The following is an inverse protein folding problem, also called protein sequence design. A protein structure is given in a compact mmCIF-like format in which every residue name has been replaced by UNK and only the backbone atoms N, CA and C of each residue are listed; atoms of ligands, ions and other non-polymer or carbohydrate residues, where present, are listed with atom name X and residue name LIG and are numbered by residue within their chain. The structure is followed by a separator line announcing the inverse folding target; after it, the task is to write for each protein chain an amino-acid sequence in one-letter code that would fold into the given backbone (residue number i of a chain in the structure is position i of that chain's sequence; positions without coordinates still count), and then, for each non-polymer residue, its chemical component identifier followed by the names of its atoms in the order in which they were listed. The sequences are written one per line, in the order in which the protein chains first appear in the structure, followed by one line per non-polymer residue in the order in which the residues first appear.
data_IF_131810910656
#
_entry.id   IF_131810910656
#
_cell.length_a   1.000
_cell.length_b   1.000
_cell.length_c   1.000
_cell.angle_alpha   90.00
_cell.angle_beta   90.00
_cell.angle_gamma   90.00
#
_symmetry.space_group_name_H-M   'P 1'
#
loop_
_entity.id
_entity.type
_entity.pdbx_description
1 polymer ?
#
# COMPACT_ATOMS: atom_id res chain seq x y z
N UNK A 1 0.67 -19.25 -21.00
CA UNK A 1 0.47 -18.89 -21.93
C UNK A 1 0.78 -17.11 -22.53
N UNK A 2 0.49 -16.58 -23.66
CA UNK A 2 0.46 -15.43 -23.48
C UNK A 2 -0.79 -14.61 -23.76
N UNK A 3 -1.55 -13.64 -23.23
CA UNK A 3 -2.57 -12.95 -23.47
C UNK A 3 -2.32 -11.39 -23.68
N UNK A 4 -2.54 -11.02 -24.74
CA UNK A 4 -2.08 -9.66 -25.02
C UNK A 4 -2.94 -8.26 -25.56
N UNK A 5 -2.83 -7.65 -25.56
CA UNK A 5 -3.64 -6.66 -26.31
C UNK A 5 -4.94 -6.92 -27.13
N UNK A 6 -5.62 -7.31 -25.74
CA UNK A 6 -7.12 -7.72 -25.99
C UNK A 6 -7.86 -6.57 -24.68
N UNK A 7 -9.35 -6.96 -25.12
CA UNK A 7 -9.88 -5.93 -24.78
C UNK A 7 -11.38 -7.23 -24.38
N UNK A 8 -11.63 -6.95 -22.74
CA UNK A 8 -12.91 -7.80 -22.05
C UNK A 8 -14.15 -6.52 -21.26
N UNK A 9 -14.94 -6.42 -21.67
CA UNK A 9 -16.01 -5.67 -21.21
C UNK A 9 -17.50 -6.75 -20.33
N UNK A 10 -17.84 -6.08 -19.63
CA UNK A 10 -19.28 -6.12 -19.41
C UNK A 10 -19.17 -8.28 -18.90
N UNK A 11 -18.75 -8.05 -18.48
CA UNK A 11 -18.76 -9.77 -17.93
C UNK A 11 -19.33 -9.75 -16.59
N UNK A 12 -20.34 -10.66 -16.62
CA UNK A 12 -20.57 -10.88 -14.70
C UNK A 12 -19.75 -11.12 -13.57
N UNK A 13 -18.77 -11.64 -13.94
CA UNK A 13 -17.84 -12.28 -12.64
C UNK A 13 -16.10 -11.32 -12.94
N UNK A 14 -15.19 -12.03 -12.56
CA UNK A 14 -13.89 -11.42 -13.10
C UNK A 14 -13.63 -11.82 -14.34
N UNK A 15 -13.16 -10.52 -15.06
CA UNK A 15 -12.35 -10.43 -16.81
C UNK A 15 -11.86 -11.58 -16.85
N UNK A 16 -10.71 -12.02 -16.28
CA UNK A 16 -9.64 -13.06 -16.60
C UNK A 16 -9.58 -13.85 -15.26
N UNK A 17 -9.59 -15.39 -15.10
CA UNK A 17 -9.75 -16.30 -13.99
C UNK A 17 -7.87 -17.10 -14.71
N UNK A 18 -7.34 -16.79 -13.93
CA UNK A 18 -6.34 -17.68 -14.56
C UNK A 18 -5.60 -18.77 -13.74
N UNK A 19 -5.38 -20.00 -14.00
CA UNK A 19 -4.87 -20.85 -13.43
C UNK A 19 -3.31 -21.31 -14.36
N UNK A 20 -2.65 -21.87 -13.43
CA UNK A 20 -1.22 -22.25 -13.92
C UNK A 20 -0.10 -21.02 -13.87
N UNK A 21 1.14 -21.51 -14.06
CA UNK A 21 2.25 -20.76 -14.04
C UNK A 21 2.48 -20.23 -15.34
N UNK A 22 3.94 -19.55 -15.51
CA UNK A 22 4.19 -18.87 -16.94
C UNK A 22 3.59 -18.21 -18.02
N UNK A 23 2.17 -17.63 -17.44
CA UNK A 23 1.61 -16.96 -18.33
C UNK A 23 1.57 -15.06 -17.77
N UNK A 24 1.34 -14.49 -19.57
CA UNK A 24 1.87 -13.44 -19.66
C UNK A 24 0.35 -12.76 -19.87
N UNK A 25 0.27 -11.82 -19.40
CA UNK A 25 -0.87 -10.87 -18.97
C UNK A 25 -0.49 -9.30 -19.81
N UNK A 26 -0.44 -9.05 -20.70
CA UNK A 26 0.15 -7.96 -21.17
C UNK A 26 -0.54 -7.07 -21.80
N UNK A 27 -0.51 -5.91 -21.32
CA UNK A 27 -1.36 -4.56 -22.36
C UNK A 27 -2.82 -4.54 -22.71
N UNK A 28 -3.52 -5.20 -21.94
CA UNK A 28 -4.83 -5.59 -21.70
C UNK A 28 -5.89 -4.08 -21.33
N UNK A 29 -6.72 -4.17 -22.06
CA UNK A 29 -8.39 -3.35 -21.34
C UNK A 29 -9.04 -4.06 -20.80
N UNK A 30 -9.48 -5.03 -19.22
CA UNK A 30 -10.76 -4.79 -18.60
C UNK A 30 -11.43 -3.98 -18.31
N UNK A 31 -12.61 -3.93 -18.16
CA UNK A 31 -13.79 -3.07 -17.55
C UNK A 31 -14.95 -3.38 -17.41
N UNK A 32 -15.80 -2.79 -16.15
CA UNK A 32 -16.98 -2.69 -16.39
C UNK A 32 -17.39 -4.61 -16.00
N UNK A 33 -16.50 -5.32 -15.47
CA UNK A 33 -16.97 -6.40 -14.80
C UNK A 33 -17.93 -6.18 -13.51
N UNK A 34 -18.61 -7.02 -13.00
CA UNK A 34 -19.16 -7.62 -12.26
C UNK A 34 -18.72 -7.51 -10.91
N UNK A 35 -17.67 -8.50 -11.22
CA UNK A 35 -16.32 -8.44 -9.94
C UNK A 35 -15.26 -8.29 -10.54
N UNK A 36 -14.23 -8.52 -10.06
CA UNK A 36 -12.66 -8.12 -10.10
C UNK A 36 -12.39 -8.03 -11.71
N UNK A 37 -11.03 -7.55 -11.86
CA UNK A 37 -10.37 -7.57 -13.20
C UNK A 37 -9.41 -8.65 -13.40
N UNK A 38 -8.53 -9.09 -12.84
CA UNK A 38 -7.70 -10.33 -12.85
C UNK A 38 -7.88 -11.28 -11.45
N UNK A 39 -7.69 -12.53 -11.95
CA UNK A 39 -6.96 -13.09 -10.75
C UNK A 39 -6.38 -14.60 -11.02
N UNK A 40 -4.86 -14.84 -10.72
CA UNK A 40 -4.12 -15.77 -10.55
C UNK A 40 -3.98 -16.77 -9.53
N UNK A 41 -4.14 -17.62 -10.00
CA UNK A 41 -3.92 -18.95 -9.07
C UNK A 41 -2.78 -19.98 -9.91
N UNK A 42 -1.50 -19.73 -9.29
CA UNK A 42 -0.20 -20.45 -9.90
C UNK A 42 0.73 -21.14 -9.05
N UNK A 43 0.49 -22.79 -9.34
CA UNK A 43 1.14 -23.96 -8.48
C UNK A 43 1.88 -23.97 -9.25
N UNK A 44 2.57 -23.33 -10.34
CA UNK A 44 3.76 -24.79 -10.90
C UNK A 44 4.57 -23.51 -10.29
N UNK A 45 6.10 -23.83 -11.32
CA UNK A 45 7.46 -23.04 -11.16
C UNK A 45 7.88 -21.87 -11.47
N UNK A 46 7.03 -21.05 -12.67
CA UNK A 46 6.86 -20.92 -13.55
C UNK A 46 6.39 -19.55 -12.92
N UNK A 47 6.86 -17.89 -13.25
CA UNK A 47 6.43 -16.37 -12.67
C UNK A 47 5.53 -16.67 -13.77
N UNK A 48 4.07 -15.97 -13.27
CA UNK A 48 3.37 -15.16 -13.75
C UNK A 48 3.47 -13.70 -14.16
N UNK A 49 3.54 -12.97 -14.99
CA UNK A 49 3.65 -11.88 -14.99
C UNK A 49 2.45 -10.94 -15.36
N UNK A 50 1.98 -9.86 -14.91
CA UNK A 50 0.94 -8.85 -15.42
C UNK A 50 1.66 -7.57 -15.22
N UNK A 51 1.53 -6.95 -16.67
CA UNK A 51 2.26 -6.04 -17.14
C UNK A 51 1.20 -5.01 -18.03
N UNK A 52 1.53 -3.66 -17.54
CA UNK A 52 0.32 -2.65 -18.70
C UNK A 52 -0.78 -3.33 -18.70
N UNK A 53 -1.53 -3.54 -18.13
CA UNK A 53 -2.89 -4.00 -18.43
C UNK A 53 -3.83 -2.82 -17.46
N UNK A 54 -4.76 -2.25 -18.36
CA UNK A 54 -5.86 -0.88 -17.85
C UNK A 54 -7.05 -1.58 -17.73
N UNK A 55 -6.61 -1.83 -16.16
CA UNK A 55 -7.81 -2.51 -15.17
C UNK A 55 -8.94 -1.49 -14.66
N UNK A 56 -10.39 -1.07 -14.95
CA UNK A 56 -11.03 -0.04 -14.11
C UNK A 56 -12.64 -0.57 -14.36
N UNK A 57 -13.38 0.35 -14.01
CA UNK A 57 -14.78 0.21 -13.22
C UNK A 57 -15.14 -1.06 -12.47
N UNK A 58 -14.33 -2.02 -12.21
CA UNK A 58 -14.45 -3.36 -11.72
C UNK A 58 -15.28 -3.57 -10.39
N UNK A 59 -15.80 -4.26 -9.66
CA UNK A 59 -16.69 -4.91 -8.62
C UNK A 59 -18.02 -4.06 -8.40
N UNK A 60 -18.84 -4.00 -9.73
CA UNK A 60 -19.91 -2.85 -9.45
C UNK A 60 -20.73 -3.75 -8.92
N UNK A 61 -20.82 -5.66 -9.16
CA UNK A 61 -22.07 -6.05 -8.53
C UNK A 61 -21.81 -6.83 -7.79
N UNK A 62 -20.50 -7.69 -7.38
CA UNK A 62 -19.57 -8.31 -6.10
C UNK A 62 -18.51 -7.41 -5.57
N UNK A 63 -19.70 -6.85 -4.70
CA UNK A 63 -18.06 -5.61 -4.08
C UNK A 63 -16.61 -5.62 -3.66
N UNK A 64 -16.56 -6.56 -3.04
CA UNK A 64 -15.07 -7.95 -2.74
C UNK A 64 -14.62 -7.90 -3.85
N UNK A 65 -14.76 -7.69 -5.48
CA UNK A 65 -14.03 -8.38 -6.38
C UNK A 65 -12.91 -6.92 -6.20
N UNK A 66 -11.99 -7.01 -6.46
CA UNK A 66 -10.45 -6.32 -6.69
C UNK A 66 -9.69 -6.27 -7.94
N UNK A 67 -9.34 -5.69 -8.40
CA UNK A 67 -8.42 -5.15 -9.73
C UNK A 67 -7.46 -5.91 -9.57
N UNK A 68 -7.11 -6.53 -9.41
CA UNK A 68 -5.94 -7.99 -9.48
C UNK A 68 -5.53 -8.59 -8.01
N UNK A 69 -6.27 -10.13 -8.01
CA UNK A 69 -5.85 -10.29 -6.91
C UNK A 69 -4.98 -11.75 -7.16
N UNK A 70 -4.12 -12.03 -6.41
CA UNK A 70 -2.89 -13.29 -6.42
C UNK A 70 -3.48 -13.91 -5.28
N UNK A 71 -4.01 -15.40 -5.39
CA UNK A 71 -4.58 -15.74 -4.88
C UNK A 71 -3.53 -17.34 -4.50
N UNK A 72 -2.81 -17.31 -5.77
CA UNK A 72 -1.80 -19.03 -5.37
C UNK A 72 -0.19 -18.05 -5.97
N UNK A 73 0.97 -18.69 -5.64
CA UNK A 73 2.07 -18.44 -6.55
C UNK A 73 2.77 -17.11 -6.57
N UNK A 74 3.92 -16.94 -6.91
CA UNK A 74 4.47 -15.73 -7.10
C UNK A 74 4.93 -15.06 -8.69
N UNK A 75 5.29 -13.81 -8.95
CA UNK A 75 5.48 -13.63 -10.12
C UNK A 75 5.47 -11.71 -10.05
N UNK A 76 5.41 -11.40 -11.32
CA UNK A 76 5.09 -9.81 -11.33
C UNK A 76 3.91 -9.34 -12.13
N UNK A 77 3.99 -7.70 -11.11
CA UNK A 77 2.79 -7.12 -11.26
C UNK A 77 3.25 -5.86 -11.38
N UNK A 78 3.86 -5.41 -12.62
CA UNK A 78 3.88 -4.58 -13.11
C UNK A 78 3.33 -3.12 -13.99
N UNK A 79 3.70 -1.91 -13.85
CA UNK A 79 3.12 -1.04 -14.68
C UNK A 79 1.91 -1.09 -15.45
N UNK A 80 0.78 -1.11 -14.37
CA UNK A 80 -0.73 -1.72 -14.44
C UNK A 80 -1.57 -0.07 -14.19
N UNK A 81 -2.39 0.14 -14.85
CA UNK A 81 -3.15 1.66 -14.55
C UNK A 81 -4.54 0.78 -14.10
N UNK A 82 -4.63 0.77 -12.53
CA UNK A 82 -5.70 0.40 -11.93
C UNK A 82 -6.49 1.35 -11.61
N UNK A 83 -8.01 1.78 -11.61
CA UNK A 83 -8.61 2.72 -11.12
C UNK A 83 -10.94 2.32 -10.91
N UNK A 84 -10.99 2.90 -10.33
CA UNK A 84 -12.60 2.73 -9.71
C UNK A 84 -13.01 1.36 -9.79
N UNK A 85 -12.25 1.08 -8.89
CA UNK A 85 -12.46 -0.34 -8.23
C UNK A 85 -13.22 -0.39 -6.97
N UNK A 86 -14.42 -1.14 -6.85
CA UNK A 86 -15.23 -1.20 -5.57
C UNK A 86 -14.12 -1.62 -5.02
N UNK A 87 -13.14 -2.28 -4.53
CA UNK A 87 -12.75 -2.42 -3.37
C UNK A 87 -10.68 -2.42 -3.24
N UNK A 88 -10.06 -3.20 -3.36
CA UNK A 88 -8.50 -2.97 -3.44
C UNK A 88 -8.21 -3.00 -4.95
N UNK A 89 -6.77 -2.23 -4.89
CA UNK A 89 -6.39 -2.14 -6.37
C UNK A 89 -6.03 -3.78 -6.90
N UNK A 90 -5.21 -3.68 -5.92
CA UNK A 90 -4.25 -5.14 -5.58
C UNK A 90 -4.87 -5.57 -4.25
N UNK A 91 -4.72 -6.88 -4.30
CA UNK A 91 -4.75 -8.21 -3.43
C UNK A 91 -4.11 -9.06 -3.39
N UNK A 92 -3.31 -9.71 -2.51
CA UNK A 92 -2.47 -11.03 -2.25
C UNK A 92 -3.77 -11.73 -1.02
N UNK A 93 -3.63 -13.34 -1.42
CA UNK A 93 -4.60 -14.20 -0.94
C UNK A 93 -4.81 -13.99 0.48
N UNK A 94 -6.00 -14.47 1.09
CA UNK A 94 -6.16 -14.34 2.61
C UNK A 94 -5.93 -15.24 3.34
N UNK A 95 -5.31 -14.83 3.99
CA UNK A 95 -4.83 -15.89 5.64
C UNK A 95 -6.27 -16.76 6.18
N UNK A 96 -6.64 -17.71 6.22
CA UNK A 96 -8.04 -18.20 6.82
C UNK A 96 -7.38 -19.56 7.84
N UNK A 97 -7.43 -19.38 8.90
CA UNK A 97 -7.60 -20.49 9.77
C UNK A 97 -9.01 -21.44 9.54
N UNK A 98 -10.00 -20.55 9.32
CA UNK A 98 -11.32 -21.03 9.54
C UNK A 98 -12.01 -21.52 8.63
N UNK A 99 -11.49 -21.90 7.54
CA UNK A 99 -12.11 -22.27 6.21
C UNK A 99 -11.23 -23.56 5.45
N UNK A 100 -10.43 -24.42 6.61
CA UNK A 100 -9.64 -25.45 5.82
C UNK A 100 -8.99 -24.64 4.99
N UNK A 101 -7.98 -23.89 4.76
CA UNK A 101 -7.58 -22.76 3.84
C UNK A 101 -5.68 -23.01 4.38
N UNK A 102 -5.18 -23.40 3.84
CA UNK A 102 -3.72 -23.90 4.02
C UNK A 102 -3.33 -22.31 4.78
N UNK A 103 -2.51 -21.89 5.84
CA UNK A 103 -2.17 -20.80 6.30
C UNK A 103 -1.00 -19.61 5.54
N UNK A 104 -0.51 -20.75 4.59
CA UNK A 104 0.53 -20.40 3.40
C UNK A 104 0.07 -20.83 2.18
N UNK A 105 0.41 -20.33 0.98
CA UNK A 105 0.50 -20.47 -0.19
C UNK A 105 0.98 -20.85 -0.58
N UNK A 106 0.93 -21.95 -1.77
CA UNK A 106 2.21 -22.85 -2.37
C UNK A 106 3.04 -22.13 -2.87
N UNK A 107 4.44 -22.24 -3.01
CA UNK A 107 5.24 -22.01 -3.84
C UNK A 107 5.54 -20.44 -3.09
N UNK A 108 5.75 -20.02 -1.96
CA UNK A 108 6.29 -18.52 -0.98
C UNK A 108 7.54 -18.05 -1.96
N UNK A 109 8.27 -19.13 -2.15
CA UNK A 109 9.65 -18.74 -2.04
C UNK A 109 9.96 -18.20 -3.58
N UNK A 110 8.86 -18.40 -4.31
CA UNK A 110 9.09 -17.23 -5.56
C UNK A 110 9.08 -15.69 -5.70
N UNK A 111 8.73 -15.64 -4.43
CA UNK A 111 8.46 -14.42 -4.21
C UNK A 111 7.23 -13.47 -5.36
N UNK A 112 6.92 -12.06 -4.72
CA UNK A 112 6.45 -11.25 -5.74
C UNK A 112 6.48 -10.08 -5.98
N UNK A 113 6.94 -9.46 -6.80
CA UNK A 113 7.16 -8.05 -6.99
C UNK A 113 5.89 -7.22 -7.81
N UNK A 114 5.51 -6.00 -7.10
CA UNK A 114 4.78 -5.35 -7.32
C UNK A 114 5.22 -3.96 -7.32
N UNK A 115 5.38 -3.62 -8.89
CA UNK A 115 6.14 -2.18 -9.04
C UNK A 115 5.72 -1.57 -10.48
N UNK A 116 5.97 0.33 -10.06
CA UNK A 116 5.33 0.13 -11.26
C UNK A 116 4.11 1.18 -11.65
N UNK A 117 2.90 0.23 -10.67
CA UNK A 117 1.74 0.44 -10.98
C UNK A 117 1.29 1.64 -10.46
N UNK A 118 0.52 2.67 -11.07
CA UNK A 118 -0.79 3.48 -10.78
C UNK A 118 -1.96 3.02 -10.63
N UNK A 119 -2.36 3.26 -8.96
CA UNK A 119 -3.78 3.09 -8.61
C UNK A 119 -4.39 3.32 -7.66
N UNK A 120 -5.46 4.29 -8.73
CA UNK A 120 -6.22 5.38 -7.45
C UNK A 120 -7.69 4.84 -8.22
N UNK A 121 -8.48 6.15 -7.77
CA UNK A 121 -10.33 6.12 -7.21
C UNK A 121 -10.70 4.51 -7.22
N UNK A 122 -9.71 3.87 -5.25
CA UNK A 122 -10.28 2.46 -5.63
C UNK A 122 -10.83 2.45 -4.03
N UNK A 123 -11.12 1.41 -3.85
CA UNK A 123 -12.31 1.38 -2.37
C UNK A 123 -13.51 1.77 -2.64
N UNK A 124 -14.20 1.79 -3.50
CA UNK A 124 -15.48 2.94 -4.22
C UNK A 124 -15.99 2.50 -2.91
N UNK A 125 -16.61 1.08 -2.71
CA UNK A 125 -17.74 0.72 -2.08
C UNK A 125 -17.77 -0.40 -1.31
N UNK A 126 -16.52 -0.53 -0.29
CA UNK A 126 -16.04 -1.52 0.29
C UNK A 126 -15.08 -1.29 1.39
N UNK A 127 -14.91 -1.58 2.35
CA UNK A 127 -14.04 -1.65 3.81
C UNK A 127 -13.11 -2.21 3.94
N UNK A 128 -12.22 -2.23 4.51
CA UNK A 128 -11.03 -3.37 4.80
C UNK A 128 -10.28 -3.63 3.73
N UNK A 129 -9.41 -2.83 2.90
CA UNK A 129 -8.67 -3.07 1.88
C UNK A 129 -7.74 -1.68 1.70
N UNK A 130 -7.14 -1.60 0.04
CA UNK A 130 -6.61 -0.61 0.31
C UNK A 130 -5.85 -0.58 -1.36
N UNK A 131 -5.13 0.63 -1.52
CA UNK A 131 -4.17 0.83 -2.74
C UNK A 131 -3.95 -1.00 -3.46
N UNK A 132 -2.59 -1.09 -2.33
CA UNK A 132 -2.28 -2.60 -2.35
C UNK A 132 -2.74 -3.27 -0.60
N UNK A 133 -2.88 -4.69 -0.93
CA UNK A 133 -3.16 -5.37 0.38
C UNK A 133 -2.49 -6.75 0.18
N UNK A 134 -1.64 -6.80 0.75
CA UNK A 134 -1.26 -7.82 0.81
C UNK A 134 -0.94 -9.04 2.42
N UNK A 135 -1.14 -9.96 2.27
CA UNK A 135 -1.25 -10.80 3.58
C UNK A 135 0.33 -12.27 3.17
N UNK A 136 0.88 -11.76 2.89
CA UNK A 136 2.02 -13.05 2.35
C UNK A 136 3.57 -12.55 2.78
N UNK A 137 4.32 -13.72 2.65
CA UNK A 137 5.64 -13.34 2.70
C UNK A 137 6.70 -13.23 1.48
N UNK A 138 7.58 -12.89 1.55
CA UNK A 138 8.79 -12.39 0.38
C UNK A 138 7.70 -11.68 -0.80
N UNK A 139 7.45 -10.58 -0.32
CA UNK A 139 6.83 -9.48 -1.24
C UNK A 139 7.45 -8.05 -0.90
N UNK A 140 7.77 -7.76 -2.41
CA UNK A 140 8.44 -6.17 -2.55
C UNK A 140 7.58 -5.51 -2.94
N UNK A 141 7.13 -4.31 -2.97
CA UNK A 141 6.33 -2.96 -3.02
C UNK A 141 7.15 -1.97 -3.82
N UNK A 142 7.13 -1.79 -4.46
CA UNK A 142 8.19 -0.65 -5.04
C UNK A 142 7.70 0.55 -6.65
N UNK A 143 8.30 1.28 -6.11
CA UNK A 143 7.56 2.38 -7.48
C UNK A 143 6.33 2.25 -7.64
N UNK A 144 5.68 2.14 -6.88
CA UNK A 144 4.00 2.14 -7.04
C UNK A 144 3.62 3.76 -7.12
N UNK A 145 2.08 4.44 -7.99
CA UNK A 145 2.12 5.58 -7.25
C UNK A 145 0.50 5.17 -6.91
N UNK A 146 0.07 5.58 -5.58
CA UNK A 146 -0.86 4.95 -4.85
C UNK A 146 -1.72 6.05 -4.71
N UNK A 147 -3.16 6.95 -5.07
CA UNK A 147 -4.21 7.53 -4.66
C UNK A 147 -5.27 7.60 -4.48
N UNK A 148 -6.07 8.43 -3.91
CA UNK A 148 -7.61 8.52 -3.85
C UNK A 148 -8.13 7.21 -3.40
N UNK A 149 -7.91 6.88 -2.34
CA UNK A 149 -7.85 5.47 -1.34
C UNK A 149 -9.28 5.92 -0.63
N UNK A 150 -10.47 5.24 -1.09
CA UNK A 150 -11.53 5.66 -0.09
C UNK A 150 -11.97 4.70 0.60
N UNK A 151 -12.62 4.87 1.80
CA UNK A 151 -13.94 4.11 2.50
C UNK A 151 -14.99 5.09 3.01
N UNK A 152 -16.10 4.17 3.32
CA UNK A 152 -17.40 4.83 3.06
C UNK A 152 -17.91 4.36 4.68
N UNK A 153 -17.89 3.20 5.14
CA UNK A 153 -18.46 2.70 6.33
C UNK A 153 -17.90 2.74 7.97
N UNK A 154 -18.47 2.54 8.72
CA UNK A 154 -17.94 2.19 10.30
C UNK A 154 -17.27 0.46 10.26
N UNK A 155 -15.62 1.05 10.93
CA UNK A 155 -15.27 -0.33 10.93
C UNK A 155 -13.77 0.00 10.20
N UNK A 156 -12.73 -0.75 9.50
CA UNK A 156 -11.70 -1.03 8.98
C UNK A 156 -12.06 -0.42 7.57
N UNK A 157 -10.75 0.44 7.63
CA UNK A 157 -10.70 1.66 6.98
C UNK A 157 -9.90 1.41 5.31
N UNK A 158 -9.98 2.54 4.79
CA UNK A 158 -8.87 2.18 3.59
C UNK A 158 -7.87 2.81 3.37
N UNK A 159 -6.45 2.18 3.38
CA UNK A 159 -5.10 2.32 3.19
C UNK A 159 -4.94 2.36 1.94
N UNK A 160 -3.69 3.18 1.82
CA UNK A 160 -2.77 3.07 0.70
C UNK A 160 -2.19 2.06 0.51
N UNK A 161 -1.41 1.60 1.35
CA UNK A 161 -0.53 -0.17 1.55
C UNK A 161 -1.15 -0.70 2.84
N UNK A 162 -1.90 -2.04 2.82
CA UNK A 162 -2.22 -2.64 4.03
C UNK A 162 -1.43 -3.94 3.96
N UNK A 163 -0.31 -3.68 5.03
CA UNK A 163 0.11 -4.55 5.07
C UNK A 163 -0.03 -5.92 6.56
N UNK A 164 -1.46 -6.38 6.20
CA UNK A 164 -2.68 -7.72 6.38
C UNK A 164 -1.61 -8.95 7.49
N UNK A 165 -2.20 -9.09 8.32
CA UNK A 165 -1.98 -11.03 9.30
C UNK A 165 -0.72 -11.04 8.61
N UNK A 166 0.37 -11.13 9.79
CA UNK A 166 1.57 -12.35 9.66
C UNK A 166 2.51 -12.25 8.17
N UNK A 167 1.58 -11.19 7.88
CA UNK A 167 3.33 -10.37 6.29
C UNK A 167 4.45 -10.06 6.94
N UNK A 168 5.30 -10.99 6.12
CA UNK A 168 6.65 -10.96 6.62
C UNK A 168 7.59 -10.80 5.71
N UNK A 169 8.99 -11.00 5.42
CA UNK A 169 10.03 -10.51 4.72
C UNK A 169 9.78 -9.90 3.49
N UNK A 170 9.07 -8.52 4.15
CA UNK A 170 9.01 -7.64 2.97
C UNK A 170 9.16 -6.32 2.70
N UNK A 171 9.55 -5.97 1.69
CA UNK A 171 10.40 -5.23 1.50
C UNK A 171 9.22 -3.48 0.43
N UNK A 172 9.24 -2.21 1.17
CA UNK A 172 8.01 -1.76 0.73
C UNK A 172 8.76 0.04 0.34
N UNK A 173 8.92 0.13 -0.56
CA UNK A 173 9.89 1.10 -0.87
C UNK A 173 9.74 1.68 -2.12
N UNK A 174 10.32 3.26 -1.67
CA UNK A 174 10.20 3.94 -3.38
C UNK A 174 8.58 4.33 -3.46
N UNK A 175 7.61 3.99 -2.90
CA UNK A 175 6.41 4.14 -3.37
C UNK A 175 5.81 5.84 -2.86
N UNK A 176 5.13 6.32 -3.87
CA UNK A 176 4.37 7.58 -3.62
C UNK A 176 2.97 7.51 -3.52
N UNK A 177 2.66 7.37 -1.89
CA UNK A 177 1.25 7.76 -1.05
C UNK A 177 0.42 8.38 -0.89
N UNK A 178 -0.28 8.87 -1.70
CA UNK A 178 -1.44 10.55 -0.87
C UNK A 178 -3.04 10.14 -1.01
N UNK A 179 -3.56 10.74 -0.29
CA UNK A 179 -4.78 10.58 -0.40
C UNK A 179 -5.73 9.69 0.30
N UNK A 180 -5.55 8.94 0.51
CA UNK A 180 -5.83 7.51 1.61
C UNK A 180 -6.87 8.12 2.88
N UNK A 181 -8.05 7.64 3.01
CA UNK A 181 -8.66 7.37 3.66
C UNK A 181 -8.76 7.89 5.22
N UNK A 182 -8.08 7.05 5.65
CA UNK A 182 -7.34 6.49 7.20
C UNK A 182 -5.80 6.80 7.09
N UNK A 183 -4.98 6.47 6.47
CA UNK A 183 -3.42 6.07 6.32
C UNK A 183 -3.16 5.51 5.37
N UNK A 184 -1.68 6.47 4.95
CA UNK A 184 -0.85 6.01 3.73
C UNK A 184 -0.71 4.29 3.51
N UNK A 185 0.04 3.96 4.97
CA UNK A 185 0.15 2.84 5.07
C UNK A 185 0.14 1.99 6.46
N UNK A 186 -1.16 0.91 6.67
CA UNK A 186 -1.31 -0.16 7.99
C UNK A 186 -0.31 -0.87 7.78
N UNK A 187 0.37 -1.29 9.00
CA UNK A 187 0.81 -2.72 9.40
C UNK A 187 0.17 -3.32 10.43
N UNK A 188 -0.76 -4.86 10.38
CA UNK A 188 -1.48 -4.69 10.90
C UNK A 188 -1.24 -6.34 11.17
N UNK A 189 -1.52 -6.75 12.16
CA UNK A 189 -1.58 -7.84 13.07
C UNK A 189 -0.20 -9.21 12.47
N UNK A 190 0.53 -9.11 13.72
CA UNK A 190 1.66 -9.95 14.02
C UNK A 190 2.86 -10.08 12.80
N UNK A 191 2.71 -9.21 12.52
CA UNK A 191 4.20 -8.35 10.80
C UNK A 191 5.32 -8.70 11.72
N UNK A 192 6.27 -9.76 10.86
CA UNK A 192 7.79 -9.98 10.64
C UNK A 192 8.34 -9.79 9.75
N UNK A 193 9.73 -8.77 9.94
CA UNK A 193 10.54 -8.86 9.16
C UNK A 193 10.38 -7.82 7.90
N UNK A 194 9.43 -7.05 8.00
CA UNK A 194 9.60 -5.79 7.10
C UNK A 194 10.28 -4.65 7.14
N UNK A 195 10.65 -4.47 6.04
CA UNK A 195 11.24 -2.94 5.60
C UNK A 195 10.28 -1.72 4.72
N UNK A 196 10.19 -0.83 5.82
CA UNK A 196 9.66 0.39 5.10
C UNK A 196 10.38 1.64 4.78
N UNK A 197 10.99 1.64 3.73
CA UNK A 197 11.50 3.01 3.46
C UNK A 197 11.65 3.51 2.24
N UNK A 198 12.23 4.67 2.56
CA UNK A 198 12.13 5.77 0.96
C UNK A 198 11.01 5.98 0.60
N UNK A 199 10.04 5.56 1.27
CA UNK A 199 8.74 6.19 0.71
C UNK A 199 8.02 7.56 1.11
N UNK A 200 7.00 8.15 0.32
CA UNK A 200 6.62 9.37 0.56
C UNK A 200 5.05 9.33 1.03
N UNK A 201 4.64 9.60 2.12
CA UNK A 201 2.99 9.77 2.48
C UNK A 201 2.47 10.77 2.84
N UNK A 202 1.81 11.31 1.78
CA UNK A 202 1.74 12.60 1.70
C UNK A 202 -0.27 12.73 1.86
N UNK A 203 -0.59 13.89 2.50
CA UNK A 203 -2.17 14.17 2.95
C UNK A 203 -3.39 12.97 2.83
N UNK A 204 -2.75 11.80 3.66
CA UNK A 204 -3.26 10.78 4.12
C UNK A 204 -4.17 10.87 5.16
N UNK A 205 -5.61 11.33 4.98
CA UNK A 205 -6.40 11.31 5.96
C UNK A 205 -7.90 12.32 4.99
N UNK A 206 -7.67 11.28 3.54
CA UNK A 206 -8.68 12.18 2.66
C UNK A 206 -10.16 11.81 2.91
N UNK A 207 -11.03 12.70 3.47
CA UNK A 207 -12.55 12.63 3.83
C UNK A 207 -12.98 11.72 4.87
N UNK A 208 -12.39 11.77 6.18
CA UNK A 208 -12.52 11.19 7.34
C UNK A 208 -14.34 11.99 8.01
N UNK A 209 -15.12 11.36 7.70
CA UNK A 209 -16.55 11.58 9.00
C UNK A 209 -16.16 10.24 9.62
N UNK A 210 -15.25 9.78 9.99
CA UNK A 210 -15.12 8.37 10.47
C UNK A 210 -13.87 7.84 11.47
N UNK A 211 -12.98 9.02 12.33
CA UNK A 211 -12.54 8.76 13.82
C UNK A 211 -11.46 8.85 13.48
N UNK A 212 -10.76 8.30 12.72
CA UNK A 212 -9.16 8.20 13.16
C UNK A 212 -8.42 8.64 11.29
N UNK A 213 -7.35 9.49 11.70
CA UNK A 213 -7.15 10.89 10.60
C UNK A 213 -5.35 10.08 11.03
N UNK A 214 -4.27 9.36 10.20
CA UNK A 214 -3.13 9.72 10.65
C UNK A 214 -2.41 9.44 9.35
N UNK A 215 -1.12 9.60 9.34
CA UNK A 215 -0.40 9.51 7.89
C UNK A 215 -0.04 8.38 7.96
N UNK A 216 0.39 7.48 9.13
CA UNK A 216 1.21 6.29 9.33
C UNK A 216 0.34 5.19 10.39
N UNK A 217 -0.29 4.09 10.35
CA UNK A 217 -0.73 3.50 11.47
C UNK A 217 0.08 1.64 11.55
N UNK A 218 0.16 1.52 13.35
CA UNK A 218 0.36 0.53 13.07
C UNK A 218 -0.18 -0.30 14.37
N UNK A 219 -1.00 -1.25 14.32
CA UNK A 219 -2.03 -1.89 14.58
C UNK A 219 -2.10 -3.44 15.01
N UNK A 220 -2.42 -4.51 16.30
CA UNK A 220 -2.26 -5.40 16.82
C UNK A 220 -3.64 -5.16 17.30
N UNK A 221 -3.96 -7.08 18.04
CA UNK A 221 -4.52 -7.44 18.56
C UNK A 221 -3.74 -6.99 19.80
N UNK A 222 -4.98 -7.88 20.95
CA UNK A 222 -4.00 -7.57 22.44
C UNK A 222 -3.61 -9.11 22.61
N UNK A 223 -3.22 -10.06 21.55
CA UNK A 223 -2.38 -11.30 21.82
C UNK A 223 -1.51 -11.25 20.78
N UNK A 224 -1.23 -10.47 19.76
CA UNK A 224 -0.27 -10.51 19.06
C UNK A 224 1.30 -9.49 18.68
N UNK A 225 2.22 -9.61 18.29
CA UNK A 225 3.02 -8.75 18.47
C UNK A 225 4.01 -8.79 17.23
N UNK A 226 4.04 -7.27 16.73
CA UNK A 226 5.10 -7.01 15.64
C UNK A 226 6.39 -7.39 15.92
N UNK A 227 7.52 -7.88 15.20
CA UNK A 227 8.90 -7.97 15.36
C UNK A 227 9.34 -7.54 14.09
N UNK A 228 10.98 -6.81 14.42
CA UNK A 228 11.55 -6.62 13.53
C UNK A 228 10.92 -5.67 12.22
N UNK A 229 9.92 -4.66 12.74
CA UNK A 229 9.52 -3.78 11.80
C UNK A 229 10.69 -2.09 11.90
N UNK A 230 10.59 -2.26 10.47
CA UNK A 230 11.60 -1.12 10.02
C UNK A 230 10.86 -0.17 9.24
N UNK A 231 10.60 1.49 9.86
CA UNK A 231 10.08 2.62 9.55
C UNK A 231 11.53 3.16 8.87
N UNK A 232 12.12 3.41 8.08
CA UNK A 232 13.42 4.16 7.60
C UNK A 232 13.56 5.26 6.43
N UNK A 233 13.67 6.63 6.75
CA UNK A 233 14.12 7.37 5.77
C UNK A 233 12.46 8.04 4.66
N UNK A 234 11.44 7.39 5.18
CA UNK A 234 10.26 7.99 4.58
C UNK A 234 10.23 9.68 4.43
N UNK A 235 9.26 9.97 3.73
CA UNK A 235 8.67 11.52 4.25
C UNK A 235 7.45 11.39 4.45
N UNK A 236 7.02 11.94 5.72
CA UNK A 236 5.85 12.38 5.81
C UNK A 236 5.24 13.38 5.57
N UNK A 237 4.51 13.99 4.74
CA UNK A 237 3.90 15.46 4.53
C UNK A 237 2.39 15.53 4.86
N UNK A 238 1.65 16.77 5.42
CA UNK A 238 0.31 16.67 6.19
C UNK A 238 -0.06 18.00 6.29
N UNK A 239 -1.03 18.30 6.47
CA UNK A 239 -1.75 19.97 6.60
C UNK A 239 -2.92 19.36 7.31
N UNK A 240 -3.56 18.84 7.50
CA UNK A 240 -4.79 18.53 8.14
C UNK A 240 -4.36 18.46 10.03
N UNK A 241 -4.79 19.59 10.80
CA UNK A 241 -4.31 20.06 12.11
C UNK A 241 -4.64 18.98 13.25
N UNK A 242 -5.25 17.95 12.58
CA UNK A 242 -5.73 16.49 13.55
C UNK A 242 -5.53 15.50 13.08
N UNK A 243 -5.17 15.61 12.22
CA UNK A 243 -4.37 14.36 11.39
C UNK A 243 -3.05 13.79 12.94
N UNK A 244 -3.49 12.85 13.13
CA UNK A 244 -1.51 12.31 13.75
C UNK A 244 -0.56 11.84 12.89
N UNK A 245 0.61 12.03 13.20
CA UNK A 245 1.56 11.23 13.12
C UNK A 245 1.04 9.57 12.27
N UNK A 246 1.30 9.35 13.82
CA UNK A 246 1.26 7.79 13.71
C UNK A 246 -0.52 7.48 14.59
N UNK A 247 -0.91 6.11 14.41
CA UNK A 247 -1.50 5.65 15.02
C UNK A 247 -0.87 4.05 15.40
N UNK A 248 -1.17 3.71 17.15
CA UNK A 248 -0.24 2.91 17.42
C UNK A 248 -0.78 2.56 18.39
N UNK A 249 -1.88 1.68 18.82
CA UNK A 249 -2.80 0.60 19.26
C UNK A 249 -1.99 0.34 20.53
N UNK A 250 -0.96 -0.13 20.39
CA UNK A 250 -0.07 -0.91 21.80
C UNK A 250 1.05 -1.09 21.49
N UNK A 251 1.83 -1.29 22.71
CA UNK A 251 3.48 -1.04 22.43
C UNK A 251 4.01 -2.35 21.79
N UNK A 252 3.49 -3.27 21.69
CA UNK A 252 3.85 -4.70 20.56
C UNK A 252 3.31 -4.35 19.68
N UNK A 253 2.33 -2.96 19.35
CA UNK A 253 2.36 -3.05 17.78
C UNK A 253 3.31 -2.40 16.99
N UNK A 254 4.95 -1.36 17.90
CA UNK A 254 5.79 -0.13 17.96
C UNK A 254 6.42 -1.19 16.56
N UNK A 255 6.98 -0.42 15.70
CA UNK A 255 8.15 -0.82 14.59
C UNK A 255 9.65 -0.87 15.68
N UNK A 256 9.86 -1.80 15.43
CA UNK A 256 11.86 -2.22 16.22
C UNK A 256 12.52 -1.11 16.03
N UNK A 257 12.15 -0.37 14.31
CA UNK A 257 12.99 1.08 14.58
C UNK A 257 12.43 1.59 13.65
N UNK A 258 11.98 3.41 14.16
CA UNK A 258 11.70 4.31 13.28
C UNK A 258 12.71 5.70 13.11
N UNK A 259 13.43 5.95 11.69
CA UNK A 259 14.27 6.47 11.98
C UNK A 259 14.99 7.27 10.26
N UNK A 260 15.19 8.11 10.79
CA UNK A 260 16.09 8.93 9.53
C UNK A 260 14.82 9.76 8.20
N UNK A 261 13.73 9.76 9.09
CA UNK A 261 12.12 9.95 7.97
C UNK A 261 12.46 11.92 8.21
N UNK A 262 11.44 12.65 7.17
CA UNK A 262 11.32 13.98 6.82
C UNK A 262 9.90 13.85 7.39
N UNK A 263 9.47 14.64 7.98
CA UNK A 263 8.45 15.20 8.92
C UNK A 263 8.09 16.57 9.05
N UNK A 264 6.95 16.61 7.92
CA UNK A 264 6.31 18.06 7.77
C UNK A 264 5.36 17.86 8.05
N UNK A 265 4.44 19.03 9.08
CA UNK A 265 3.25 19.82 8.77
C UNK A 265 3.70 20.94 8.08
N UNK A 266 2.58 20.92 7.27
CA UNK A 266 2.57 22.27 6.48
C UNK A 266 2.59 23.93 7.30
N UNK A 267 1.52 23.48 8.02
CA UNK A 267 0.84 24.36 9.29
C UNK A 267 2.06 24.77 11.01
N UNK A 268 2.64 23.93 10.78
CA UNK A 268 3.85 23.69 12.11
C UNK A 268 3.00 23.22 13.09
N UNK A 269 2.49 22.12 13.08
CA UNK A 269 1.91 21.88 14.54
C UNK A 269 2.46 20.77 14.54
N UNK A 270 2.35 20.56 16.31
CA UNK A 270 2.72 19.81 17.17
C UNK A 270 2.34 17.97 16.05
N UNK A 271 3.40 17.12 16.29
CA UNK A 271 3.32 15.94 15.72
C UNK A 271 2.32 15.08 17.09
N UNK A 272 1.60 14.36 17.12
CA UNK A 272 0.26 13.72 17.56
C UNK A 272 1.07 12.33 17.14
N UNK A 273 1.25 11.12 18.40
CA UNK A 273 1.03 9.73 18.51
C UNK A 273 -0.32 9.15 19.16
N UNK A 274 -1.33 8.84 18.33
CA UNK A 274 -2.65 8.09 18.75
C UNK A 274 -2.50 7.04 18.90
N UNK A 275 -4.18 6.78 20.05
CA UNK A 275 -4.08 5.60 20.39
C UNK A 275 -2.86 4.92 21.38
N UNK A 276 -1.97 4.94 21.67
CA UNK A 276 -0.64 4.71 22.73
C UNK A 276 -0.48 5.46 24.32
N UNK A 277 -0.79 3.87 24.67
CA UNK A 277 -0.99 4.37 25.95
C UNK A 277 0.65 5.09 26.72
N UNK A 278 0.18 6.35 27.71
CA UNK A 278 1.50 7.55 27.73
C UNK A 278 2.37 8.04 26.54
N UNK A 279 2.23 8.02 25.43
CA UNK A 279 3.08 8.88 24.45
C UNK A 279 2.03 8.60 23.70
N UNK A 280 2.10 10.36 23.26
CA UNK A 280 0.91 11.03 22.75
C UNK A 280 1.50 12.31 22.05
N UNK A 281 3.22 12.29 22.26
CA UNK A 281 3.77 13.41 21.68
C UNK A 281 4.79 13.11 20.84
N UNK A 282 5.19 13.54 20.27
CA UNK A 282 6.84 13.62 18.91
C UNK A 282 7.97 12.94 20.16
N UNK A 283 7.30 14.29 20.93
CA UNK A 283 8.99 14.25 22.07
C UNK A 283 8.95 12.82 22.83
N UNK A 284 7.63 12.55 23.34
CA UNK A 284 7.88 10.99 23.89
C UNK A 284 8.48 10.02 23.25
N UNK A 285 8.06 9.96 22.06
CA UNK A 285 8.37 9.10 21.13
C UNK A 285 9.53 9.31 20.38
N UNK A 286 10.41 10.17 20.82
CA UNK A 286 12.04 10.67 20.24
C UNK A 286 12.43 10.11 21.89
N UNK A 287 12.05 10.40 23.03
CA UNK A 287 12.59 9.75 24.62
C UNK A 287 12.36 8.25 24.49
N UNK A 288 12.05 7.55 24.00
CA UNK A 288 12.30 6.11 23.30
C UNK A 288 12.73 5.76 22.65
N UNK A 289 13.80 6.77 21.96
CA UNK A 289 14.95 6.43 20.94
C UNK A 289 14.61 6.27 19.51
N UNK A 290 13.34 6.26 19.53
CA UNK A 290 12.52 6.70 17.81
C UNK A 290 12.65 7.92 17.50
N UNK A 291 13.18 8.05 15.64
CA UNK A 291 13.43 9.08 15.35
C UNK A 291 14.59 10.01 15.60
N UNK A 292 15.55 9.17 16.10
CA UNK A 292 16.75 10.21 17.09
C UNK A 292 17.81 11.34 15.79
N UNK A 293 17.43 10.67 14.39
CA UNK A 293 18.03 11.29 13.51
C UNK A 293 17.22 12.13 11.93
N UNK A 294 15.81 11.36 12.32
CA UNK A 294 14.86 12.10 11.54
C UNK A 294 14.75 14.03 12.28
N UNK A 295 14.28 14.33 10.83
CA UNK A 295 14.81 15.94 10.63
C UNK A 295 12.99 16.10 10.23
N UNK A 296 12.31 17.42 11.15
CA UNK A 296 11.10 18.25 11.00
C UNK A 296 11.94 19.16 10.11
N UNK A 297 11.55 19.09 9.16
CA UNK A 297 11.58 20.11 7.50
C UNK A 297 11.15 20.23 6.69
N UNK A 298 10.91 21.00 5.97
CA UNK A 298 9.63 21.16 4.68
C UNK A 298 10.42 20.11 3.53
N UNK A 299 10.31 18.89 3.09
CA UNK A 299 11.22 18.33 2.16
C UNK A 299 11.15 19.09 0.74
N UNK A 300 10.79 20.22 0.62
CA UNK A 300 11.02 20.89 -0.67
C UNK A 300 10.69 20.44 -2.13
N UNK A 301 9.32 19.51 -1.78
CA UNK A 301 8.92 19.77 -3.52
C UNK A 301 8.61 20.68 -4.04
N UNK A 302 8.77 20.07 -5.47
CA UNK A 302 8.60 21.06 -6.61
C UNK A 302 7.20 21.97 -7.02
N UNK A 303 6.35 21.02 -7.17
CA UNK A 303 5.29 21.48 -7.18
C UNK A 303 3.89 20.80 -5.94
N UNK A 304 3.67 20.67 -4.89
CA UNK A 304 2.86 20.05 -3.95
C UNK A 304 1.78 21.06 -4.51
N UNK A 305 0.81 21.52 -4.45
CA UNK A 305 -0.68 21.69 -4.91
C UNK A 305 -1.23 21.35 -6.51
N UNK A 306 -0.49 21.04 -7.03
CA UNK A 306 -0.53 19.78 -8.23
C UNK A 306 -0.08 18.40 -8.18
N UNK A 307 -0.20 17.81 -7.36
CA UNK A 307 0.57 16.48 -6.88
C UNK A 307 1.65 15.93 -7.45
N UNK A 308 2.68 17.19 -7.81
CA UNK A 308 4.12 16.98 -7.81
C UNK A 308 4.85 16.80 -6.96
N UNK A 309 5.47 15.50 -6.31
CA UNK A 309 6.18 15.41 -5.13
C UNK A 309 7.74 15.19 -5.39
N UNK A 310 8.18 15.84 -6.79
CA UNK A 310 9.45 15.59 -6.76
C UNK A 310 10.29 16.71 -5.70
N UNK A 311 11.23 16.13 -6.11
CA UNK A 311 12.58 16.69 -4.76
C UNK A 311 13.36 18.18 -5.51
N UNK A 312 13.20 19.27 -4.83
CA UNK A 312 14.31 20.06 -5.39
C UNK A 312 15.09 19.67 -4.79
N UNK A 313 16.10 20.06 -5.55
CA UNK A 313 18.13 19.71 -5.56
C UNK A 313 18.50 20.22 -4.01
N UNK A 314 17.88 20.98 -3.16
CA UNK A 314 18.63 21.58 -2.24
C UNK A 314 17.43 20.95 -0.56
N UNK A 315 16.87 20.06 -1.42
CA UNK A 315 15.49 19.20 -0.34
C UNK A 315 16.74 18.36 1.28
N UNK A 316 16.42 18.21 1.63
CA UNK A 316 16.76 18.08 3.20
C UNK A 316 16.40 16.29 3.70
N UNK A 317 15.88 15.56 2.67
CA UNK A 317 15.49 14.58 2.38
C UNK A 317 17.18 13.57 1.85
N UNK A 318 17.65 14.25 0.91
CA UNK A 318 19.11 14.02 0.41
C UNK A 318 19.83 13.85 1.76
N UNK A 319 20.28 14.38 3.02
CA UNK A 319 21.12 14.59 3.93
C UNK A 319 21.15 13.16 4.49
N UNK A 320 19.46 12.85 4.51
CA UNK A 320 19.04 11.49 5.34
C UNK A 320 19.69 10.14 4.27
N UNK A 321 19.98 10.48 3.12
CA UNK A 321 19.98 8.93 2.29
C UNK A 321 18.72 8.83 1.16
N UNK A 322 17.89 9.88 1.37
CA UNK A 322 16.50 9.51 0.68
C UNK A 322 16.83 9.75 -0.91
N UNK A 323 16.33 8.68 -1.50
CA UNK A 323 16.59 8.77 -3.16
C UNK A 323 15.42 9.06 -4.04
N UNK A 324 15.43 9.81 -4.64
CA UNK A 324 14.82 11.08 -5.55
C UNK A 324 13.69 9.78 -6.26
N UNK A 325 12.31 9.63 -6.27
CA UNK A 325 11.25 8.41 -6.86
C UNK A 325 11.20 8.56 -8.05
N UNK A 326 11.50 8.03 -9.18
CA UNK A 326 11.28 8.25 -10.72
C UNK A 326 10.01 7.91 -10.87
N UNK A 327 8.66 8.52 -11.29
CA UNK A 327 7.83 8.07 -11.79
C UNK A 327 6.90 8.29 -12.99
N UNK A 328 8.14 8.57 -13.91
CA UNK A 328 8.22 9.03 -15.16
C UNK A 328 7.59 7.38 -16.38
N UNK A 329 7.86 6.12 -15.37
CA UNK A 329 7.38 5.09 -15.98
C UNK A 329 6.47 4.38 -15.61
N UNK A 330 5.56 5.00 -14.70
CA UNK A 330 4.67 4.47 -13.77
C UNK A 330 2.97 4.12 -14.77
N UNK A 331 1.89 2.98 -14.42
CA UNK A 331 1.33 2.93 -14.83
C UNK A 331 1.68 2.90 -16.37
N UNK A 332 1.08 3.14 -17.54
CA UNK A 332 1.23 2.82 -18.52
C UNK A 332 2.28 4.13 -19.26
N UNK A 333 2.42 4.62 -19.10
CA UNK A 333 3.61 5.36 -19.62
C UNK A 333 4.48 4.68 -19.40
N UNK A 334 5.32 3.86 -19.00
CA UNK A 334 6.54 2.88 -18.81
C UNK A 334 6.33 2.78 -20.15
N UNK A 335 5.07 2.11 -20.94
CA UNK A 335 4.72 1.00 -22.10
C UNK A 335 5.40 2.11 -23.49
N UNK A 336 6.76 2.13 -23.94
CA UNK A 336 7.27 2.78 -25.27
C UNK A 336 6.84 2.09 -26.61
#
# INVERSE_FOLDING_TARGET
CVFEDNTIRNVGTYGLDLRGDGNQIIGNTIYDTGSGGIVTRSYGKEQNVISYNHIHHCGKVLHAGVGINIDDGGGLIANNLIHDISHSGIYTRHFASDYGQEPERRNQEQGLIIEYNEIYDVMQGSNDGGGIFVRDDHITIRNNLIHDVYSYGKGSAGYGIYLGCETRNCLVEDNVVYRSTAAGIIVWFDQRNNTISNNMFIENEYLTRLGNQNQVAFWNTSTTSHKEIRFLRNIVYYSTPMAGLFAINDVRSQPMQSDYNIIFHTKGKEFVIQALPGINSYEDWQKRGFDTHSVIADPLFVDPENDDYSLKPDSPAFKLGFKPIDLSRVGLRGRR
#
